data_IF_959175135022
#
_entry.id   IF_959175135022
#
_cell.length_a   1.000
_cell.length_b   1.000
_cell.length_c   1.000
_cell.angle_alpha   90.00
_cell.angle_beta   90.00
_cell.angle_gamma   90.00
#
_symmetry.space_group_name_H-M   'P 1'
#
loop_
_entity.id
_entity.type
_entity.pdbx_description
1 polymer ?
#
# COMPACT_ATOMS: atom_id res chain seq x y z
N UNK A 1 -8.86 0.97 -2.43
CA UNK A 1 -7.40 0.36 -2.07
C UNK A 1 -6.62 1.58 -2.81
N UNK A 2 -5.72 1.66 -1.53
CA UNK A 2 -4.57 3.05 -2.15
C UNK A 2 -3.88 3.03 -3.39
N UNK A 3 -2.78 3.85 -3.88
CA UNK A 3 -2.24 4.26 -4.64
C UNK A 3 -0.69 3.09 -3.94
N UNK A 4 0.37 2.66 -4.58
CA UNK A 4 1.58 2.50 -3.86
C UNK A 4 2.21 3.85 -3.19
N UNK A 5 1.92 4.98 -3.91
CA UNK A 5 3.28 6.19 -3.52
C UNK A 5 2.03 6.93 -2.53
N UNK A 6 0.68 6.47 -1.89
CA UNK A 6 -0.54 6.72 -0.82
C UNK A 6 0.11 5.64 0.16
N UNK A 7 0.31 4.74 0.25
CA UNK A 7 1.09 3.20 1.20
C UNK A 7 2.64 4.44 1.56
N UNK A 8 3.40 4.44 0.81
CA UNK A 8 4.60 5.48 1.28
C UNK A 8 4.34 6.46 1.93
N UNK A 9 3.44 7.61 2.04
CA UNK A 9 3.34 8.76 2.34
C UNK A 9 2.78 8.66 3.79
N UNK A 10 2.05 7.46 3.97
CA UNK A 10 1.68 7.18 5.52
C UNK A 10 2.51 6.73 6.27
N UNK A 11 3.14 5.23 5.29
CA UNK A 11 4.40 4.58 6.20
C UNK A 11 5.34 5.65 6.46
N UNK A 12 5.73 6.82 5.54
CA UNK A 12 6.69 7.87 6.48
C UNK A 12 6.79 8.31 7.53
N UNK A 13 5.72 8.50 7.94
CA UNK A 13 5.50 9.12 9.82
C UNK A 13 5.58 7.59 10.22
N UNK A 14 5.56 6.61 10.07
CA UNK A 14 5.37 5.29 10.67
C UNK A 14 6.44 4.67 11.33
N UNK A 15 7.87 5.20 10.85
CA UNK A 15 9.32 4.53 10.53
C UNK A 15 9.70 3.05 11.10
N UNK A 16 8.75 2.83 10.39
CA UNK A 16 8.79 0.81 10.48
C UNK A 16 9.53 0.47 9.88
N UNK A 17 9.85 -0.85 10.76
CA UNK A 17 11.50 -1.61 10.26
C UNK A 17 10.84 -2.55 9.02
N UNK A 18 9.45 -2.90 8.72
CA UNK A 18 9.15 -4.30 7.85
C UNK A 18 8.01 -3.40 7.68
N UNK A 19 7.93 -3.25 5.94
CA UNK A 19 6.97 -3.33 5.33
C UNK A 19 6.54 -3.76 4.35
N UNK A 20 4.94 -4.01 3.67
CA UNK A 20 5.60 -4.45 2.21
C UNK A 20 5.73 -3.31 1.37
N UNK A 21 6.37 -4.14 0.10
CA UNK A 21 6.95 -3.26 -0.90
C UNK A 21 6.15 -3.31 -2.23
N UNK A 22 5.86 -2.01 -2.73
CA UNK A 22 5.10 -2.57 -4.08
C UNK A 22 6.19 -2.64 -5.15
N UNK A 23 6.19 -3.25 -6.42
CA UNK A 23 7.50 -3.08 -7.28
C UNK A 23 6.61 -3.46 -8.99
N UNK A 24 7.38 -2.99 -9.88
CA UNK A 24 8.39 -2.13 -9.75
C UNK A 24 8.07 -0.63 -8.85
N UNK A 25 9.00 0.09 -8.33
CA UNK A 25 8.63 1.32 -7.40
C UNK A 25 8.14 2.45 -8.33
N UNK A 26 6.87 3.04 -8.14
CA UNK A 26 6.50 3.85 -7.96
C UNK A 26 5.93 5.15 -9.44
N UNK A 27 7.48 5.32 -10.58
CA UNK A 27 6.94 5.55 -11.54
C UNK A 27 6.61 5.16 -12.94
N UNK A 28 6.79 3.86 -12.25
CA UNK A 28 6.33 2.82 -13.49
C UNK A 28 4.71 2.42 -12.96
N UNK A 29 4.15 2.39 -12.34
CA UNK A 29 2.48 2.04 -12.21
C UNK A 29 1.76 2.86 -12.78
N UNK A 30 2.19 4.24 -12.69
CA UNK A 30 1.25 5.34 -12.69
C UNK A 30 1.79 5.97 -14.24
N UNK A 31 0.75 6.54 -15.02
CA UNK A 31 0.43 7.30 -16.33
C UNK A 31 -0.32 8.59 -15.92
N UNK A 32 0.15 9.41 -17.05
CA UNK A 32 -0.92 10.79 -16.60
C UNK A 32 -2.11 10.22 -18.04
N UNK A 33 -3.29 10.25 -18.20
CA UNK A 33 -3.87 10.22 -19.05
C UNK A 33 -3.92 11.78 -20.04
N UNK A 34 -3.42 11.79 -21.54
CA UNK A 34 -3.48 12.84 -21.83
C UNK A 34 -5.00 13.68 -22.23
N UNK A 35 -6.28 12.74 -21.89
CA UNK A 35 -7.49 13.11 -22.27
C UNK A 35 -7.60 14.02 -21.18
N UNK A 36 -7.90 13.22 -20.06
CA UNK A 36 -8.30 13.33 -18.90
C UNK A 36 -7.28 14.59 -17.30
N UNK A 37 -5.88 14.60 -17.77
CA UNK A 37 -5.39 14.53 -16.80
C UNK A 37 -5.04 14.10 -15.42
N UNK A 38 -5.76 12.73 -15.45
CA UNK A 38 -5.60 12.06 -13.95
C UNK A 38 -4.48 10.95 -14.37
N UNK A 39 -3.83 10.54 -13.53
CA UNK A 39 -2.81 9.89 -12.68
C UNK A 39 -3.90 8.10 -12.89
N UNK A 40 -3.63 7.47 -13.91
CA UNK A 40 -3.79 5.95 -14.29
C UNK A 40 -2.99 5.10 -14.82
N UNK A 41 -3.41 3.89 -13.57
CA UNK A 41 -2.44 2.52 -13.92
C UNK A 41 -2.18 2.46 -15.14
N UNK A 42 -0.54 1.99 -15.12
CA UNK A 42 0.39 1.57 -16.19
C UNK A 42 -0.14 0.33 -16.15
N UNK A 43 -0.39 -0.42 -17.20
CA UNK A 43 -0.91 -1.96 -17.68
C UNK A 43 0.12 -2.58 -18.50
N UNK A 44 1.27 -3.04 -18.10
CA UNK A 44 2.12 -4.41 -18.73
C UNK A 44 1.33 -5.13 -19.40
N UNK A 45 1.62 -5.43 -20.46
CA UNK A 45 0.90 -6.20 -21.54
C UNK A 45 2.05 -7.08 -22.51
N UNK A 46 1.69 -8.46 -22.46
CA UNK A 46 2.57 -9.18 -23.07
C UNK A 46 3.39 -11.15 -22.45
N UNK A 47 4.13 -11.75 -23.00
CA UNK A 47 3.82 -12.70 -22.71
C UNK A 47 5.30 -13.31 -22.00
N UNK A 48 6.07 -12.17 -21.67
CA UNK A 48 7.02 -12.28 -20.09
C UNK A 48 7.32 -10.74 -19.74
N UNK A 49 7.67 -10.49 -18.69
CA UNK A 49 7.99 -9.39 -17.62
C UNK A 49 8.80 -9.32 -17.23
N UNK A 50 10.34 -8.19 -17.42
CA UNK A 50 11.35 -8.26 -16.72
C UNK A 50 11.49 -6.99 -16.25
N UNK A 51 11.52 -6.70 -14.80
CA UNK A 51 11.72 -6.13 -14.09
C UNK A 51 13.00 -5.47 -13.65
N UNK A 52 13.73 -4.23 -14.40
CA UNK A 52 15.14 -3.89 -13.55
C UNK A 52 15.26 -3.65 -12.64
N UNK A 53 16.24 -3.54 -11.37
CA UNK A 53 16.29 -2.66 -10.01
C UNK A 53 17.57 -2.59 -9.77
N UNK A 54 17.66 -1.18 -8.78
CA UNK A 54 18.70 -0.85 -8.62
C UNK A 54 19.57 -1.65 -7.33
N UNK A 55 20.26 -3.27 -8.06
CA UNK A 55 20.60 -3.72 -6.34
C UNK A 55 19.68 -3.42 -5.59
N UNK A 56 18.69 -3.88 -5.42
CA UNK A 56 17.57 -3.82 -4.30
C UNK A 56 17.74 -5.33 -3.07
N UNK A 57 17.54 -5.20 -2.22
CA UNK A 57 17.20 -6.44 -1.23
C UNK A 57 16.11 -6.97 -1.01
N UNK A 58 15.38 -7.93 -0.93
CA UNK A 58 14.73 -9.04 -0.99
C UNK A 58 14.38 -9.87 0.03
N UNK A 59 15.42 -9.94 1.14
CA UNK A 59 15.79 -10.88 2.01
C UNK A 59 14.81 -10.83 3.03
N UNK A 60 13.95 -9.87 3.21
CA UNK A 60 13.21 -9.70 4.29
C UNK A 60 11.67 -9.46 3.73
N UNK A 61 11.46 -10.17 2.70
CA UNK A 61 10.30 -10.42 2.26
C UNK A 61 9.70 -12.21 2.73
N UNK A 62 8.13 -12.16 2.73
CA UNK A 62 7.81 -14.19 2.76
C UNK A 62 7.13 -14.37 1.40
N UNK A 63 7.26 -14.06 0.59
CA UNK A 63 6.19 -14.01 -0.57
C UNK A 63 5.93 -12.67 -1.66
N UNK A 64 5.35 -12.23 -2.59
CA UNK A 64 4.91 -11.91 -3.74
C UNK A 64 3.81 -11.71 -4.22
N UNK A 65 3.20 -10.98 -3.69
CA UNK A 65 1.87 -11.03 -4.85
C UNK A 65 1.79 -10.22 -6.20
N UNK A 66 1.34 -10.69 -7.09
CA UNK A 66 1.27 -10.11 -8.14
C UNK A 66 -0.57 -10.11 -8.58
N UNK A 67 -1.04 -8.82 -9.35
CA UNK A 67 -2.29 -8.79 -9.70
C UNK A 67 -2.42 -8.93 -11.29
N UNK A 68 -2.67 -10.21 -12.02
CA UNK A 68 -2.81 -10.24 -13.02
C UNK A 68 -3.72 -10.68 -14.00
N UNK A 69 -3.90 -10.64 -15.14
CA UNK A 69 -5.33 -10.37 -16.25
C UNK A 69 -4.53 -11.19 -17.05
N UNK A 70 -5.26 -12.21 -17.57
CA UNK A 70 -5.37 -13.32 -18.69
C UNK A 70 -5.96 -12.94 -19.63
N UNK A 71 -5.63 -12.53 -20.94
CA UNK A 71 -6.80 -12.94 -22.19
C UNK A 71 -7.19 -14.21 -22.76
N UNK A 72 -5.92 -15.35 -22.32
CA UNK A 72 -7.11 -16.87 -22.65
C UNK A 72 -6.96 -17.89 -21.16
N UNK A 73 -7.43 -18.80 -20.76
CA UNK A 73 -7.46 -19.53 -20.18
C UNK A 73 -6.55 -20.45 -19.12
N UNK A 74 -5.56 -19.84 -18.70
CA UNK A 74 -4.30 -21.03 -18.54
C UNK A 74 -4.36 -21.43 -16.56
N UNK A 75 -3.50 -22.36 -16.18
CA UNK A 75 -3.06 -22.56 -14.80
C UNK A 75 -2.68 -21.89 -14.32
N UNK A 76 -2.68 -21.22 -12.99
CA UNK A 76 -1.63 -20.70 -11.96
C UNK A 76 -0.69 -21.17 -12.02
N UNK A 77 -0.36 -22.77 -11.78
CA UNK A 77 0.92 -23.31 -12.13
C UNK A 77 2.02 -23.27 -13.25
N UNK A 78 1.27 -22.80 -14.34
CA UNK A 78 2.10 -22.54 -15.77
C UNK A 78 3.15 -20.91 -15.53
N UNK A 79 3.01 -20.16 -14.44
CA UNK A 79 3.35 -19.23 -13.98
C UNK A 79 4.78 -19.59 -13.16
N UNK A 80 5.81 -18.65 -13.30
CA UNK A 80 6.73 -18.62 -12.39
C UNK A 80 7.22 -16.90 -12.44
N UNK A 81 7.72 -16.98 -11.10
CA UNK A 81 8.47 -15.89 -10.57
C UNK A 81 10.13 -15.85 -10.44
N UNK A 82 10.91 -15.22 -11.41
CA UNK A 82 12.49 -15.28 -10.75
C UNK A 82 12.49 -14.10 -10.62
N UNK A 83 13.81 -14.11 -9.58
CA UNK A 83 14.97 -13.11 -8.73
C UNK A 83 16.24 -13.21 -8.93
N UNK A 84 16.59 -12.51 -9.79
CA UNK A 84 17.82 -12.37 -10.48
C UNK A 84 18.96 -11.42 -9.32
N UNK A 85 20.27 -11.85 -9.81
CA UNK A 85 21.28 -10.75 -9.48
C UNK A 85 21.79 -10.09 -10.69
N UNK A 86 21.43 -10.42 -12.14
CA UNK A 86 21.55 -10.00 -13.05
C UNK A 86 20.61 -9.44 -13.51
N UNK A 87 20.99 -8.22 -14.47
CA UNK A 87 19.90 -7.43 -14.94
C UNK A 87 18.93 -7.56 -16.64
N UNK A 88 19.92 -9.31 -16.92
CA UNK A 88 19.03 -9.26 -17.66
C UNK A 88 18.31 -10.73 -17.72
N UNK A 89 17.95 -11.13 -16.52
CA UNK A 89 17.32 -11.90 -15.70
C UNK A 89 17.68 -13.43 -15.74
N UNK A 90 18.96 -13.50 -16.43
CA UNK A 90 20.14 -14.93 -16.54
C UNK A 90 20.11 -15.16 -15.18
N UNK A 91 20.18 -16.44 -14.79
CA UNK A 91 20.74 -17.37 -14.01
C UNK A 91 19.79 -16.80 -12.79
N UNK A 92 18.46 -17.24 -12.54
CA UNK A 92 17.81 -16.38 -11.26
C UNK A 92 18.48 -17.28 -10.12
N UNK A 93 18.63 -16.38 -9.39
CA UNK A 93 19.39 -17.05 -7.79
C UNK A 93 18.06 -17.68 -6.94
N UNK A 94 16.54 -17.20 -7.58
CA UNK A 94 15.28 -18.07 -6.86
C UNK A 94 14.57 -17.96 -8.35
N UNK A 95 13.86 -19.03 -7.92
CA UNK A 95 12.92 -19.02 -8.80
C UNK A 95 11.27 -19.92 -8.48
N UNK A 96 10.52 -19.09 -8.16
CA UNK A 96 9.31 -19.37 -7.53
C UNK A 96 7.97 -19.83 -8.46
N UNK A 97 7.75 -20.72 -7.75
CA UNK A 97 6.11 -21.47 -8.31
C UNK A 97 4.20 -20.89 -7.82
N UNK A 98 3.73 -20.85 -8.55
CA UNK A 98 2.33 -20.10 -7.95
C UNK A 98 2.03 -21.00 -6.74
N UNK A 99 1.88 -20.50 -5.36
CA UNK A 99 1.20 -21.35 -5.22
C UNK A 99 -0.08 -21.56 -4.84
N UNK A 100 -1.04 -20.36 -5.61
CA UNK A 100 -2.72 -20.67 -5.84
C UNK A 100 -2.81 -21.89 -6.97
N UNK A 101 -3.91 -22.44 -6.64
CA UNK A 101 -4.48 -23.49 -7.71
C UNK A 101 -5.70 -23.15 -8.16
N UNK A 102 -5.95 -23.37 -9.49
CA UNK A 102 -6.86 -22.73 -10.12
C UNK A 102 -6.38 -22.52 -11.68
N UNK A 103 -7.32 -21.81 -12.48
CA UNK A 103 -7.19 -21.14 -13.56
C UNK A 103 -7.42 -19.65 -13.77
N UNK A 104 -7.05 -18.85 -14.72
CA UNK A 104 -7.50 -17.85 -14.62
C UNK A 104 -9.09 -17.83 -15.60
N UNK A 105 -9.61 -16.64 -15.28
CA UNK A 105 -10.91 -16.37 -16.07
C UNK A 105 -10.94 -15.37 -17.07
N UNK A 106 -10.89 -15.18 -18.10
CA UNK A 106 -10.86 -14.57 -19.03
C UNK A 106 -11.14 -12.72 -18.90
N UNK A 107 -10.06 -12.27 -18.67
CA UNK A 107 -10.06 -11.09 -18.80
C UNK A 107 -10.21 -10.25 -17.61
N UNK A 108 -10.51 -11.46 -16.22
CA UNK A 108 -10.85 -11.06 -14.80
C UNK A 108 -9.20 -11.05 -14.30
N UNK A 109 -9.07 -9.90 -13.85
CA UNK A 109 -7.87 -9.73 -13.08
C UNK A 109 -7.86 -11.05 -11.56
N UNK A 110 -6.57 -11.47 -11.14
CA UNK A 110 -6.32 -12.45 -10.25
C UNK A 110 -5.21 -11.85 -9.60
N UNK A 111 -5.13 -12.27 -8.34
CA UNK A 111 -4.49 -12.04 -7.33
C UNK A 111 -3.57 -13.47 -7.43
N UNK A 112 -1.79 -13.74 -7.60
CA UNK A 112 -1.57 -14.95 -7.85
C UNK A 112 -0.31 -14.76 -6.88
N UNK A 113 -0.17 -16.12 -5.59
CA UNK A 113 1.02 -15.76 -4.39
C UNK A 113 2.71 -16.52 -5.05
N UNK A 114 3.06 -15.87 -4.87
CA UNK A 114 4.96 -16.88 -4.74
C UNK A 114 5.37 -16.68 -3.77
N UNK A 115 5.81 -17.80 -3.37
CA UNK A 115 6.23 -18.10 -2.15
C UNK A 115 7.68 -18.17 -1.70
N UNK A 116 8.54 -17.01 -1.10
CA UNK A 116 9.90 -16.83 -1.25
C UNK A 116 10.61 -17.86 -0.07
N UNK A 117 9.97 -17.77 0.84
CA UNK A 117 10.53 -19.12 2.10
C UNK A 117 10.91 -20.09 2.30
N UNK A 118 9.64 -20.94 1.19
CA UNK A 118 9.36 -22.13 1.10
C UNK A 118 9.53 -22.73 0.07
N UNK A 119 10.74 -21.85 -0.97
CA UNK A 119 11.30 -22.06 -2.44
C UNK A 119 11.64 -23.71 -2.15
N UNK A 120 11.77 -24.61 -3.00
CA UNK A 120 12.94 -25.98 -2.85
C UNK A 120 14.00 -25.54 -3.79
N UNK A 121 14.14 -24.83 -4.32
CA UNK A 121 14.88 -24.43 -5.30
C UNK A 121 16.44 -23.58 -4.81
N UNK A 122 15.83 -23.05 -3.47
CA UNK A 122 17.04 -21.98 -2.42
C UNK A 122 17.88 -22.82 -2.01
N UNK A 123 19.33 -23.43 -2.19
CA UNK A 123 20.07 -23.65 -0.99
C UNK A 123 20.36 -22.44 -0.06
N UNK A 124 20.38 -22.95 1.29
CA UNK A 124 20.20 -22.23 2.65
C UNK A 124 21.76 -21.02 2.27
N UNK A 125 22.50 -20.99 1.64
CA UNK A 125 23.29 -20.32 1.44
C UNK A 125 23.27 -19.00 0.14
N UNK A 126 21.73 -19.65 -0.48
CA UNK A 126 21.30 -18.70 -1.42
C UNK A 126 20.25 -17.54 -0.59
N UNK A 127 20.04 -17.69 0.38
CA UNK A 127 18.93 -16.74 1.03
C UNK A 127 19.29 -15.45 1.34
N UNK A 128 20.29 -15.12 1.23
CA UNK A 128 21.00 -13.51 0.65
C UNK A 128 20.44 -12.83 -0.36
N UNK A 129 18.83 -12.46 -0.66
CA UNK A 129 18.44 -11.78 -1.71
C UNK A 129 18.83 -10.14 -1.49
N UNK A 130 20.06 -10.20 -1.31
CA UNK A 130 20.99 -8.57 -1.03
C UNK A 130 21.12 -7.94 -2.02
N UNK A 131 21.36 -8.27 -3.03
CA UNK A 131 21.94 -7.61 -4.57
C UNK A 131 21.10 -8.07 -5.92
N UNK A 132 19.66 -7.99 -5.39
CA UNK A 132 18.96 -8.62 -6.70
C UNK A 132 19.03 -7.08 -7.68
N UNK A 133 19.03 -7.61 -9.03
CA UNK A 133 18.98 -6.60 -10.55
C UNK A 133 18.10 -6.95 -10.78
N UNK A 134 17.63 -7.45 -10.97
CA UNK A 134 15.80 -7.89 -11.73
C UNK A 134 15.00 -8.64 -11.37
N UNK A 135 13.45 -8.68 -11.70
CA UNK A 135 12.80 -9.54 -11.18
C UNK A 135 12.09 -9.90 -12.41
N UNK A 136 11.57 -11.33 -12.68
CA UNK A 136 11.00 -11.52 -14.04
C UNK A 136 9.23 -12.13 -13.74
N UNK A 137 8.47 -12.15 -14.45
CA UNK A 137 7.10 -12.59 -14.36
C UNK A 137 7.29 -13.93 -15.62
N UNK A 138 7.57 -14.93 -15.29
CA UNK A 138 7.44 -15.87 -16.79
C UNK A 138 6.10 -16.30 -16.92
N UNK A 139 5.65 -16.23 -18.17
CA UNK A 139 4.14 -16.71 -18.72
C UNK A 139 4.48 -17.42 -19.47
N UNK A 140 3.08 -18.51 -20.11
CA UNK A 140 3.16 -19.30 -20.91
C UNK A 140 3.44 -18.53 -22.32
N UNK A 141 4.00 -19.47 -23.20
CA UNK A 141 4.15 -18.60 -24.51
C UNK A 141 3.09 -18.44 -25.26
N UNK A 142 2.69 -17.65 -25.88
CA UNK A 142 1.93 -16.65 -26.71
C UNK A 142 0.34 -16.64 -26.41
N UNK A 143 1.12 -16.25 -24.48
CA UNK A 143 -0.27 -15.57 -23.93
C UNK A 143 -0.24 -14.23 -23.60
N UNK A 144 -1.18 -13.28 -23.95
CA UNK A 144 -1.08 -11.81 -23.45
C UNK A 144 -1.64 -11.67 -22.08
N UNK A 145 -0.60 -11.43 -21.30
CA UNK A 145 -1.00 -11.26 -19.67
C UNK A 145 -0.24 -9.41 -19.47
N UNK A 146 -1.49 -9.05 -18.79
CA UNK A 146 -1.78 -7.88 -18.11
C UNK A 146 -1.36 -7.88 -16.35
N UNK A 147 -0.29 -6.72 -16.13
CA UNK A 147 0.37 -7.26 -14.98
C UNK A 147 -0.08 -5.24 -14.52
N UNK A 148 -1.22 -5.50 -13.62
CA UNK A 148 -1.75 -4.32 -12.63
C UNK A 148 -0.80 -3.93 -11.30
N UNK A 149 -0.40 -4.93 -10.41
CA UNK A 149 0.22 -4.69 -9.78
C UNK A 149 1.67 -5.71 -9.09
N UNK A 150 2.44 -5.57 -8.58
CA UNK A 150 3.73 -6.48 -7.89
C UNK A 150 3.97 -6.21 -6.45
N UNK A 151 3.58 -6.45 -5.34
CA UNK A 151 3.68 -6.25 -4.23
C UNK A 151 4.42 -7.37 -3.22
N UNK A 152 5.61 -7.05 -2.98
CA UNK A 152 6.40 -8.24 -1.80
C UNK A 152 6.38 -7.81 -0.81
N UNK A 153 5.42 -8.65 0.00
CA UNK A 153 4.73 -9.18 1.10
C UNK A 153 5.22 -9.56 2.41
N UNK A 154 5.66 -8.88 3.58
CA UNK A 154 6.35 -9.39 4.75
C UNK A 154 5.28 -9.62 5.98
N UNK A 155 5.14 -10.84 6.34
CA UNK A 155 4.54 -11.52 7.49
C UNK A 155 4.44 -10.93 8.74
N UNK A 156 5.79 -10.52 9.07
CA UNK A 156 6.13 -9.66 10.04
C UNK A 156 5.88 -8.41 10.29
N UNK A 157 4.71 -7.22 9.09
CA UNK A 157 4.63 -6.33 8.39
C UNK A 157 3.79 -6.04 9.68
N UNK A 158 4.34 -4.73 10.46
CA UNK A 158 3.58 -4.30 11.57
C UNK A 158 2.25 -3.78 10.65
N UNK A 159 1.92 -3.23 9.91
CA UNK A 159 0.65 -3.30 9.46
C UNK A 159 0.36 -3.86 7.71
N UNK A 160 -0.34 -4.39 7.41
CA UNK A 160 -1.11 -4.85 6.46
C UNK A 160 -1.61 -3.70 5.65
N UNK A 161 -1.74 -3.82 4.41
CA UNK A 161 -2.67 -2.74 3.25
C UNK A 161 -3.45 -2.32 4.03
N UNK A 162 -4.30 -3.31 4.13
CA UNK A 162 -5.67 -3.52 4.20
C UNK A 162 -5.89 -2.25 5.53
N UNK A 163 -5.05 -2.69 6.76
CA UNK A 163 -4.86 -1.75 7.52
C UNK A 163 -4.74 -0.25 7.22
N UNK A 164 -3.88 -0.06 6.31
CA UNK A 164 -3.60 1.37 5.94
C UNK A 164 -4.46 1.98 5.44
N UNK A 165 -5.27 1.09 4.51
CA UNK A 165 -7.01 1.41 3.81
C UNK A 165 -7.72 2.04 4.86
N UNK A 166 -7.91 1.42 5.54
CA UNK A 166 -8.43 1.34 6.70
C UNK A 166 -8.74 2.74 7.50
N UNK A 167 -6.97 2.97 7.98
CA UNK A 167 -6.58 4.09 8.67
C UNK A 167 -6.42 5.78 7.84
N UNK A 168 -6.49 5.32 6.37
CA UNK A 168 -6.27 6.49 4.99
C UNK A 168 -8.06 6.92 5.42
N UNK A 169 -9.01 5.98 5.11
CA UNK A 169 -10.07 6.33 5.35
C UNK A 169 -10.88 6.90 6.42
N UNK A 170 -10.09 6.62 7.69
CA UNK A 170 -9.92 7.27 9.03
C UNK A 170 -9.73 8.69 9.39
N UNK A 171 -8.37 8.56 8.46
CA UNK A 171 -7.73 10.23 8.34
C UNK A 171 -8.89 10.59 7.12
N UNK A 172 -9.09 10.50 6.32
CA UNK A 172 -10.23 11.40 5.46
C UNK A 172 -11.41 12.25 6.42
N UNK A 173 -11.76 10.82 6.86
CA UNK A 173 -12.91 11.08 8.06
C UNK A 173 -12.70 12.17 9.18
N UNK A 174 -12.17 12.15 9.27
CA UNK A 174 -11.26 13.22 10.66
C UNK A 174 -11.57 14.28 10.06
N UNK A 175 -10.78 15.07 8.77
CA UNK A 175 -10.41 16.33 8.04
C UNK A 175 -11.89 16.40 8.10
N UNK A 176 -12.68 15.36 6.74
CA UNK A 176 -13.99 15.84 6.57
C UNK A 176 -14.77 16.36 7.97
N UNK A 177 -15.18 15.61 9.18
CA UNK A 177 -15.86 15.74 10.08
C UNK A 177 -16.02 17.30 10.76
N UNK A 178 -14.36 17.81 11.10
CA UNK A 178 -14.42 18.80 11.34
C UNK A 178 -14.50 20.15 10.33
N UNK A 179 -14.83 19.75 9.11
CA UNK A 179 -14.76 21.01 8.21
C UNK A 179 -16.44 20.90 8.41
N UNK A 180 -17.24 19.42 8.38
CA UNK A 180 -18.39 19.71 7.84
C UNK A 180 -18.70 19.20 6.38
N UNK A 181 -17.78 18.61 5.74
CA UNK A 181 -17.32 18.56 4.15
C UNK A 181 -18.00 17.22 3.81
N UNK A 182 -18.31 16.98 2.74
CA UNK A 182 -18.65 15.48 2.21
C UNK A 182 -17.30 14.89 1.45
N UNK A 183 -16.23 16.28 1.29
CA UNK A 183 -14.99 15.66 0.54
C UNK A 183 -14.02 16.14 1.45
N UNK A 184 -13.13 16.00 1.15
CA UNK A 184 -11.20 16.29 1.95
C UNK A 184 -11.37 17.58 1.01
N UNK A 185 -10.97 18.70 0.81
CA UNK A 185 -10.58 20.03 0.25
C UNK A 185 -8.90 19.24 -0.54
N UNK A 186 -8.75 20.06 -1.80
CA UNK A 186 -7.95 19.63 -2.52
C UNK A 186 -5.94 20.53 -1.26
N UNK A 187 -6.00 21.28 -0.89
CA UNK A 187 -5.06 22.20 0.37
C UNK A 187 -5.28 20.87 1.42
N UNK A 188 -6.33 20.21 1.53
CA UNK A 188 -5.66 19.09 3.22
C UNK A 188 -5.32 17.92 2.43
N UNK A 189 -4.98 17.62 1.54
CA UNK A 189 -5.29 16.06 1.07
C UNK A 189 -3.99 15.76 1.78
N UNK A 190 -2.82 16.18 1.50
CA UNK A 190 -1.43 15.83 2.26
C UNK A 190 -1.40 15.56 3.64
N UNK A 191 -2.49 16.07 4.92
CA UNK A 191 -2.64 16.28 5.93
C UNK A 191 -3.28 14.65 5.89
N UNK A 192 -4.29 14.45 5.14
CA UNK A 192 -5.23 12.83 5.34
C UNK A 192 -4.03 11.57 5.45
N UNK A 193 -3.02 11.79 4.81
CA UNK A 193 -1.57 11.37 5.23
C UNK A 193 -1.10 11.10 6.80
N UNK A 194 -1.25 12.05 7.41
CA UNK A 194 -0.55 12.73 8.20
C UNK A 194 -1.26 12.24 9.78
N UNK A 195 -3.20 12.38 9.35
CA UNK A 195 -3.73 12.11 10.42
C UNK A 195 -4.28 10.08 9.95
N UNK A 196 -3.66 9.55 9.12
CA UNK A 196 -4.36 8.11 8.86
C UNK A 196 -2.88 7.26 9.55
N UNK A 197 -1.83 8.21 9.73
CA UNK A 197 -0.37 7.47 10.08
C UNK A 197 -0.50 8.38 12.06
N UNK A 198 -1.98 9.00 12.60
CA UNK A 198 -1.94 9.09 13.07
C UNK A 198 -2.63 8.12 14.38
N UNK A 199 -3.68 7.84 13.37
CA UNK A 199 -4.29 6.45 13.78
C UNK A 199 -3.97 5.36 13.65
N UNK A 200 -2.60 5.23 12.96
CA UNK A 200 -1.76 3.97 12.79
C UNK A 200 -0.98 3.86 14.02
N UNK A 201 -0.49 5.23 14.59
CA UNK A 201 0.15 5.20 15.77
C UNK A 201 -0.54 5.04 17.09
N UNK A 202 -2.07 5.13 16.94
CA UNK A 202 -2.66 5.18 18.41
C UNK A 202 -3.30 3.79 18.13
N UNK A 203 -3.61 2.96 17.10
CA UNK A 203 -3.77 1.34 16.93
C UNK A 203 -2.71 0.65 17.58
N UNK A 204 -1.50 0.81 17.40
CA UNK A 204 -0.36 0.07 18.17
C UNK A 204 -0.75 0.04 19.56
N UNK A 205 -1.04 0.80 19.88
CA UNK A 205 -1.02 1.31 21.35
C UNK A 205 -1.98 0.60 22.33
N UNK A 206 -3.41 0.46 21.27
CA UNK A 206 -4.64 -0.25 22.06
C UNK A 206 -4.36 -1.68 22.02
N UNK A 207 -3.79 -2.32 20.93
CA UNK A 207 -3.39 -3.75 20.73
C UNK A 207 -2.40 -4.60 21.94
N UNK A 208 -1.43 -3.82 22.51
CA UNK A 208 -0.47 -3.87 23.55
C UNK A 208 -1.00 -2.89 24.85
N UNK A 209 -2.36 -3.04 25.38
CA UNK A 209 -2.48 -1.68 26.18
C UNK A 209 -2.59 -2.94 27.69
N UNK A 210 -1.79 -3.89 28.03
CA UNK A 210 -1.64 -4.76 29.16
C UNK A 210 -0.46 -4.22 30.42
N UNK A 211 0.50 -3.69 29.30
CA UNK A 211 1.55 -3.40 30.10
C UNK A 211 2.46 -2.66 29.31
N UNK A 212 2.15 -1.00 29.91
CA UNK A 212 2.75 0.36 28.95
C UNK A 212 4.26 0.45 29.74
N UNK A 213 5.00 0.18 28.66
CA UNK A 213 6.23 0.71 28.43
C UNK A 213 6.46 2.29 27.98
N UNK A 214 7.76 2.65 28.41
CA UNK A 214 8.38 3.79 27.47
C UNK A 214 7.76 4.54 26.27
N UNK A 215 7.98 3.32 25.49
CA UNK A 215 7.76 3.45 24.02
C UNK A 215 6.30 3.77 23.68
N UNK A 216 5.54 2.84 24.01
CA UNK A 216 4.05 3.03 23.89
C UNK A 216 3.45 4.10 24.51
N UNK A 217 4.12 5.07 25.31
CA UNK A 217 3.63 6.08 25.98
C UNK A 217 4.26 7.19 24.67
N UNK A 218 5.17 7.09 24.21
CA UNK A 218 5.80 7.83 23.15
C UNK A 218 4.98 8.19 21.77
N UNK A 219 4.86 6.47 21.29
CA UNK A 219 3.51 6.34 20.30
C UNK A 219 2.67 6.94 20.57
N UNK A 220 1.93 6.62 21.29
CA UNK A 220 0.17 7.91 21.49
C UNK A 220 0.72 9.20 21.80
N UNK A 221 2.00 10.12 22.34
CA UNK A 221 2.07 10.86 22.42
C UNK A 221 2.58 11.43 20.86
N UNK A 222 3.45 10.75 20.04
CA UNK A 222 3.20 10.98 18.58
C UNK A 222 1.95 10.90 17.95
N UNK A 223 1.32 9.79 18.05
CA UNK A 223 -0.23 10.15 17.20
C UNK A 223 -0.77 11.37 17.76
N UNK A 224 -1.02 11.71 19.03
CA UNK A 224 -1.63 13.13 19.39
C UNK A 224 -0.74 13.95 18.65
N UNK A 225 0.16 14.06 18.24
CA UNK A 225 1.33 15.67 17.74
C UNK A 225 0.63 15.34 16.66
N UNK A 226 0.34 14.21 15.94
CA UNK A 226 0.13 13.92 14.37
C UNK A 226 -1.34 14.95 14.11
N UNK A 227 -2.08 14.40 15.05
CA UNK A 227 -3.60 15.02 15.16
C UNK A 227 -3.35 16.86 15.18
N UNK A 228 -2.67 16.68 16.04
CA UNK A 228 -2.97 18.61 16.39
C UNK A 228 -2.12 19.09 15.77
N UNK A 229 -1.21 18.46 14.49
CA UNK A 229 -0.81 19.50 13.18
C UNK A 229 -1.64 19.79 12.29
N UNK A 230 -2.74 18.13 12.20
CA UNK A 230 -3.65 18.39 11.07
C UNK A 230 -5.00 19.11 11.77
N UNK A 231 -4.80 19.29 12.84
CA UNK A 231 -5.99 20.57 13.52
C UNK A 231 -5.19 21.90 13.29
N UNK A 232 -4.24 22.11 13.28
CA UNK A 232 -3.70 23.46 12.94
C UNK A 232 -3.48 23.83 11.38
N UNK A 233 -3.54 22.75 10.11
CA UNK A 233 -3.98 23.01 9.34
C UNK A 233 -5.43 23.29 8.47
N UNK A 234 -6.50 22.78 9.50
CA UNK A 234 -7.58 22.39 9.27
C UNK A 234 -8.48 24.12 9.64
N UNK A 235 -7.95 24.51 10.82
CA UNK A 235 -7.74 25.78 11.51
C UNK A 235 -6.96 27.12 10.54
N UNK A 236 -6.28 26.80 9.93
CA UNK A 236 -5.60 27.51 8.78
C UNK A 236 -6.48 27.69 7.98
N UNK A 237 -7.48 26.53 7.08
CA UNK A 237 -7.58 26.28 6.17
C UNK A 237 -9.40 27.38 6.10
N UNK A 238 -10.08 26.84 7.58
CA UNK A 238 -10.78 27.58 8.02
C UNK A 238 -10.86 29.12 7.92
N UNK A 239 -9.86 29.92 8.71
CA UNK A 239 -10.07 31.31 8.49
C UNK A 239 -9.54 31.54 6.88
N UNK A 240 -8.96 30.75 6.20
CA UNK A 240 -8.57 31.66 4.85
C UNK A 240 -9.76 31.33 3.76
N UNK A 241 -10.53 30.91 4.28
CA UNK A 241 -11.92 30.30 3.69
C UNK A 241 -13.18 31.12 4.25
N UNK A 242 -13.11 31.42 5.45
CA UNK A 242 -14.46 32.13 6.32
C UNK A 242 -15.13 31.55 6.86
N UNK A 243 -14.75 30.16 7.41
CA UNK A 243 -15.44 29.47 7.41
C UNK A 243 -15.68 29.26 9.36
N UNK A 244 -16.62 29.45 10.10
CA UNK A 244 -16.70 30.05 11.63
C UNK A 244 -16.80 28.42 11.79
N UNK A 245 -15.98 28.82 13.26
CA UNK A 245 -15.73 27.65 14.27
C UNK A 245 -17.17 26.63 14.91
N UNK A 246 -18.48 27.95 14.80
CA UNK A 246 -19.33 26.90 15.19
C UNK A 246 -20.83 27.34 14.21
N UNK A 247 -20.51 27.26 12.98
CA UNK A 247 -21.94 27.00 12.26
C UNK A 247 -22.72 25.58 12.48
N UNK A 248 -22.90 25.43 13.68
CA UNK A 248 -24.19 24.49 13.11
C UNK A 248 -25.32 24.33 11.99
N UNK A 249 -25.00 23.71 10.81
CA UNK A 249 -26.16 24.10 9.92
C UNK A 249 -26.87 22.77 10.38
N UNK A 250 -27.99 23.72 10.92
CA UNK A 250 -29.22 23.29 10.94
C UNK A 250 -30.36 22.78 9.76
N UNK A 251 -29.58 21.65 8.93
CA UNK A 251 -30.37 20.63 8.15
C UNK A 251 -31.39 20.79 8.85
N UNK A 252 -33.05 20.39 8.46
CA UNK A 252 -34.15 20.38 8.63
C UNK A 252 -34.40 19.82 9.80
N UNK A 253 -34.78 20.64 10.95
CA UNK A 253 -35.46 20.02 11.98
C UNK A 253 -35.18 18.47 12.41
N UNK A 254 -34.43 17.98 12.89
CA UNK A 254 -34.37 16.76 13.28
C UNK A 254 -32.80 17.14 14.13
N UNK A 255 -33.09 17.35 15.41
CA UNK A 255 -31.45 17.43 16.78
C UNK A 255 -30.92 15.55 16.76
N UNK A 256 -30.15 15.90 15.60
CA UNK A 256 -29.05 14.46 15.78
C UNK A 256 -27.85 15.08 16.84
N UNK A 257 -27.96 15.00 18.10
CA UNK A 257 -27.28 15.14 19.05
C UNK A 257 -26.21 13.96 19.05
N UNK A 258 -25.24 14.37 18.55
CA UNK A 258 -23.92 13.94 18.98
C UNK A 258 -23.03 14.49 19.71
N UNK A 259 -23.22 13.16 20.56
CA UNK A 259 -22.68 12.97 21.84
C UNK A 259 -21.02 12.92 21.50
N UNK A 260 -20.16 14.28 21.41
CA UNK A 260 -18.41 14.27 21.64
C UNK A 260 -18.07 13.27 22.50
N UNK A 261 -17.85 12.18 21.80
CA UNK A 261 -16.98 11.26 23.10
C UNK A 261 -15.80 12.27 23.34
N UNK A 262 -15.62 12.83 23.94
CA UNK A 262 -13.97 13.13 24.77
C UNK A 262 -13.51 12.16 25.24
N UNK A 263 -12.01 11.88 24.05
CA UNK A 263 -11.19 11.25 24.74
C UNK A 263 -10.24 12.06 25.54
#
# INVERSE_FOLDING_TARGET
MLKAKEYYRILHFLEVETMDRFYPVEEYFYTVDEETGEEVPVIYEGDSFLFKTNRQTFSGFDYVEVLLQSSVEHKFSDLKFNISEYEQGYDPVVILDAEDEGTFEIDVPKKITFRIRKSQTMSEASRNLTNIRSVELVTPNNTDFKIHEICFRDDNATFSLEQLDEFYENGKYYIRSRLHMDDVPVELQDHVYTASAGYAWMSVWEYEARVMNDEQKNAKSYGKWLFAEVDEAIDSYKKANGIADDEVLFIDGNLATYTLLRW
#
